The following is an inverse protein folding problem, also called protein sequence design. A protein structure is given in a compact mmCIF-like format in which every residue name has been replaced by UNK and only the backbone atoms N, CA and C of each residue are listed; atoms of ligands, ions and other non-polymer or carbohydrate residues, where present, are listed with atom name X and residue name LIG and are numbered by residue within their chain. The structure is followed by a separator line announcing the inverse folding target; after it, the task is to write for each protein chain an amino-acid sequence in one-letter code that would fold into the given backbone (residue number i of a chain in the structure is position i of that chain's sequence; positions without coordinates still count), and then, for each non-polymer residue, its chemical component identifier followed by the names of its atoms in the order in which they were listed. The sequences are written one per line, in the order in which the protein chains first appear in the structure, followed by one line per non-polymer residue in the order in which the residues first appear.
data_IF_193717768652
#
_entry.id   IF_193717768652
#
_cell.length_a   1.000
_cell.length_b   1.000
_cell.length_c   1.000
_cell.angle_alpha   90.00
_cell.angle_beta   90.00
_cell.angle_gamma   90.00
#
_symmetry.space_group_name_H-M   'P 1'
#
loop_
_entity.id
_entity.type
_entity.pdbx_description
1 polymer ?
#
# COMPACT_ATOMS: atom_id res chain seq x y z
N UNK A 1 -1.00 -4.59 -11.40
CA UNK A 1 -0.80 -4.25 -9.85
C UNK A 1 -2.97 -4.74 -9.18
N UNK A 2 -3.05 -5.81 -8.77
CA UNK A 2 -4.48 -6.28 -7.83
C UNK A 2 -4.58 -4.60 -6.90
N UNK A 3 -5.96 -4.60 -6.60
CA UNK A 3 -6.11 -3.54 -5.03
C UNK A 3 -5.52 -4.39 -4.32
N UNK A 4 -4.46 -3.52 -3.25
CA UNK A 4 -3.93 -4.25 -1.96
C UNK A 4 -4.94 -3.89 -0.76
N UNK A 5 -5.72 -2.81 -0.85
CA UNK A 5 -6.65 -2.36 0.05
C UNK A 5 -8.10 -2.70 0.27
N UNK A 6 -8.34 -3.21 1.65
CA UNK A 6 -9.41 -3.48 1.63
C UNK A 6 -10.39 -2.62 2.12
N UNK A 7 -11.58 -1.98 1.35
CA UNK A 7 -12.19 -0.43 1.58
C UNK A 7 -13.05 -0.89 3.08
N UNK A 8 -13.09 -1.64 3.33
CA UNK A 8 -13.75 -1.88 4.99
C UNK A 8 -12.93 -1.31 6.47
N UNK A 9 -11.22 -2.34 5.91
CA UNK A 9 -10.26 -1.80 6.91
C UNK A 9 -10.01 -0.62 6.43
N UNK A 10 -9.88 0.45 5.55
CA UNK A 10 -9.87 1.54 5.37
C UNK A 10 -10.74 2.69 6.14
N UNK A 11 -11.74 1.94 5.92
CA UNK A 11 -12.79 2.78 7.06
C UNK A 11 -13.04 2.70 8.36
N UNK A 12 -12.45 1.42 8.70
CA UNK A 12 -12.12 1.18 10.10
C UNK A 12 -10.95 2.41 10.87
N UNK A 13 -9.93 2.40 9.96
CA UNK A 13 -8.61 3.32 10.14
C UNK A 13 -9.02 4.87 10.12
N UNK A 14 -9.80 5.19 9.73
CA UNK A 14 -10.40 6.61 9.39
C UNK A 14 -11.88 6.92 10.00
N UNK A 15 -11.79 6.12 11.57
CA UNK A 15 -12.89 6.36 12.40
C UNK A 15 -12.74 8.10 12.87
N UNK A 16 -13.68 8.38 12.69
CA UNK A 16 -14.59 9.57 13.22
C UNK A 16 -14.98 10.47 12.44
N UNK A 17 -14.47 9.95 10.78
CA UNK A 17 -14.61 10.65 9.35
C UNK A 17 -15.39 10.05 8.54
N UNK A 18 -16.14 10.33 7.58
CA UNK A 18 -16.73 10.04 5.97
C UNK A 18 -15.50 10.30 5.25
N UNK A 19 -15.04 8.54 4.51
CA UNK A 19 -14.32 8.38 3.89
C UNK A 19 -14.91 8.48 1.84
N UNK A 20 -14.68 9.58 1.13
CA UNK A 20 -14.93 9.72 -0.14
C UNK A 20 -14.39 8.03 -0.83
N UNK A 21 -14.89 8.65 -2.04
CA UNK A 21 -15.11 7.24 -3.02
C UNK A 21 -13.76 7.25 -4.17
N UNK A 22 -13.09 8.68 -3.96
CA UNK A 22 -12.04 8.55 -4.55
C UNK A 22 -10.84 8.63 -3.57
N UNK A 23 -10.81 8.60 -2.45
CA UNK A 23 -9.78 8.26 -1.45
C UNK A 23 -9.30 6.72 -1.42
N UNK A 24 -10.61 5.95 -1.85
CA UNK A 24 -10.10 4.38 -1.93
C UNK A 24 -9.08 4.15 -3.15
N UNK A 25 -8.98 4.61 -3.51
CA UNK A 25 -8.15 4.47 -4.99
C UNK A 25 -7.18 5.04 -5.46
N UNK A 26 -7.23 6.26 -4.57
CA UNK A 26 -5.71 7.19 -4.40
C UNK A 26 -5.03 6.58 -3.38
N UNK A 27 -5.72 6.00 -2.21
CA UNK A 27 -4.27 5.54 -1.34
C UNK A 27 -4.23 3.98 -1.59
N UNK A 28 -4.73 3.31 -2.51
CA UNK A 28 -4.65 1.85 -3.12
C UNK A 28 -3.17 2.04 -4.09
N UNK A 29 -3.57 3.33 -5.11
CA UNK A 29 -2.29 3.60 -5.74
C UNK A 29 -1.00 4.07 -5.09
N UNK A 30 -0.95 5.18 -3.73
CA UNK A 30 0.43 5.32 -2.93
C UNK A 30 0.61 4.10 -2.35
N UNK A 31 -0.05 3.19 -1.39
CA UNK A 31 0.68 1.64 -1.25
C UNK A 31 1.20 1.05 -2.38
N UNK A 32 0.07 0.72 -3.46
CA UNK A 32 1.06 0.30 -4.43
C UNK A 32 2.84 0.39 -4.76
N UNK A 33 2.45 1.96 -4.59
CA UNK A 33 4.02 2.61 -5.25
C UNK A 33 4.37 2.33 -3.99
N UNK A 34 4.24 2.35 -3.24
CA UNK A 34 4.90 1.69 -1.70
C UNK A 34 6.00 0.42 -1.65
N UNK A 35 4.68 -0.52 -2.56
CA UNK A 35 4.96 -1.66 -2.67
C UNK A 35 6.12 -2.54 -3.90
N UNK A 36 6.18 -1.16 -4.45
CA UNK A 36 6.95 -1.74 -5.85
C UNK A 36 8.53 -0.78 -5.48
N UNK A 37 8.54 0.06 -4.61
CA UNK A 37 9.64 0.70 -4.21
C UNK A 37 10.39 -0.22 -3.14
N UNK A 38 9.45 -0.89 -2.58
CA UNK A 38 10.08 -1.95 -1.79
C UNK A 38 10.86 -3.33 -2.19
N UNK A 39 10.20 -3.73 -3.22
CA UNK A 39 10.45 -4.80 -4.58
C UNK A 39 11.58 -4.35 -5.07
N UNK A 40 11.61 -3.38 -5.53
CA UNK A 40 12.78 -2.54 -6.27
C UNK A 40 14.16 -2.76 -5.48
N UNK A 41 13.76 -2.63 -4.31
CA UNK A 41 14.79 -2.28 -3.39
C UNK A 41 14.88 -3.94 -2.40
N UNK A 42 14.38 -4.36 -2.80
CA UNK A 42 14.85 -5.87 -2.34
C UNK A 42 15.81 -6.55 -3.52
N UNK A 43 14.99 -5.87 -4.52
CA UNK A 43 15.86 -7.19 -5.82
C UNK A 43 17.60 -6.29 -6.28
N UNK A 44 17.73 -5.32 -6.00
CA UNK A 44 18.87 -4.47 -5.92
C UNK A 44 19.75 -4.82 -4.65
N UNK A 45 19.29 -5.27 -3.99
CA UNK A 45 20.45 -6.44 -2.87
C UNK A 45 20.67 -7.22 -2.90
N UNK A 46 19.85 -8.13 -4.28
CA UNK A 46 20.18 -9.60 -4.52
C UNK A 46 19.20 -10.09 -3.79
N UNK A 47 17.70 -10.01 -3.16
CA UNK A 47 16.98 -10.52 -2.77
C UNK A 47 15.84 -11.14 -2.78
N UNK A 48 15.33 -11.82 -2.94
CA UNK A 48 13.83 -12.57 -3.42
C UNK A 48 13.14 -12.12 -2.18
N UNK A 49 13.26 -11.61 -1.08
CA UNK A 49 12.14 -11.15 -0.01
C UNK A 49 12.50 -10.12 0.62
N UNK A 50 10.47 -9.45 0.29
CA UNK A 50 10.96 -7.89 0.71
C UNK A 50 10.65 -8.11 2.63
N UNK A 51 11.56 -7.10 3.22
CA UNK A 51 11.53 -6.95 4.28
C UNK A 51 11.32 -5.54 4.97
N UNK A 52 10.92 -5.09 6.18
CA UNK A 52 10.72 -4.00 6.87
C UNK A 52 11.24 -3.01 6.19
N UNK A 53 12.76 -3.43 5.73
CA UNK A 53 14.11 -2.21 5.89
C UNK A 53 13.56 -1.15 4.41
N UNK A 54 12.73 -2.14 3.65
CA UNK A 54 12.41 -2.09 2.13
C UNK A 54 11.70 -1.14 2.09
N UNK A 55 10.64 -0.73 3.13
CA UNK A 55 9.24 0.11 2.79
C UNK A 55 9.87 1.32 3.58
#
# INVERSE_FOLDING_TARGET
MVDVLKKSGVRDAADGVNVGSDFYDALDDEVKHLVERAVERAQDNGRKTVKARDV
#
